data_IF_619718134802
#
_entry.id   IF_619718134802
#
_cell.length_a   1.000
_cell.length_b   1.000
_cell.length_c   1.000
_cell.angle_alpha   90.00
_cell.angle_beta   90.00
_cell.angle_gamma   90.00
#
_symmetry.space_group_name_H-M   'P 1'
#
loop_
_entity.id
_entity.type
_entity.pdbx_description
1 polymer ?
#
# COMPACT_ATOMS: atom_id res chain seq x y z
N UNK A 1 -11.84 77.51 24.80
CA UNK A 1 -12.32 76.18 24.74
C UNK A 1 -11.66 74.63 24.60
N UNK A 2 -10.42 74.76 25.76
CA UNK A 2 -9.57 74.02 25.83
C UNK A 2 -8.97 72.97 26.91
N UNK A 3 -10.24 73.49 27.68
CA UNK A 3 -10.20 72.47 28.54
C UNK A 3 -10.91 71.37 28.64
N UNK A 4 -11.99 70.90 27.65
CA UNK A 4 -12.49 69.81 27.81
C UNK A 4 -11.77 68.61 26.87
N UNK A 5 -10.89 69.33 25.45
CA UNK A 5 -9.79 68.36 24.99
C UNK A 5 -8.62 68.02 25.99
N UNK A 6 -8.37 68.50 27.27
CA UNK A 6 -7.12 68.61 27.80
C UNK A 6 -7.89 67.23 28.81
N UNK A 7 -8.98 67.53 29.37
CA UNK A 7 -9.73 66.21 30.37
C UNK A 7 -10.22 64.85 29.04
N UNK A 8 -10.31 65.24 28.53
CA UNK A 8 -10.65 64.10 26.93
C UNK A 8 -9.28 63.30 26.88
N UNK A 9 -8.32 63.70 27.17
CA UNK A 9 -6.71 63.58 26.82
C UNK A 9 -6.06 62.77 28.59
N UNK A 10 -6.90 63.79 29.16
CA UNK A 10 -6.30 62.66 30.52
C UNK A 10 -6.98 61.48 31.23
N UNK A 11 -8.14 61.48 30.87
CA UNK A 11 -9.05 60.30 30.87
C UNK A 11 -8.33 58.93 30.22
N UNK A 12 -7.82 59.45 29.08
CA UNK A 12 -7.42 58.45 27.74
C UNK A 12 -6.45 57.72 28.19
N UNK A 13 -5.26 58.95 28.65
CA UNK A 13 -4.24 58.50 29.61
C UNK A 13 -3.99 57.92 30.81
N UNK A 14 -5.01 58.03 31.64
CA UNK A 14 -5.37 57.27 32.56
C UNK A 14 -6.01 55.95 32.59
N UNK A 15 -7.01 55.70 31.36
CA UNK A 15 -7.48 54.22 30.74
C UNK A 15 -6.12 53.34 30.57
N UNK A 16 -5.63 54.52 29.27
CA UNK A 16 -3.92 53.67 29.07
C UNK A 16 -3.39 53.02 30.04
N UNK A 17 -3.04 54.01 31.18
CA UNK A 17 -2.27 53.36 32.59
C UNK A 17 -2.64 52.30 32.90
N UNK A 18 -3.82 52.81 33.24
CA UNK A 18 -4.61 51.28 33.98
C UNK A 18 -4.77 49.64 33.23
N UNK A 19 -4.38 50.06 31.80
CA UNK A 19 -4.59 48.78 30.83
C UNK A 19 -3.31 48.22 30.73
N UNK A 20 -2.20 49.39 31.22
CA UNK A 20 -0.54 48.87 31.21
C UNK A 20 -0.39 47.99 32.61
N UNK A 21 -0.84 48.43 33.61
CA UNK A 21 -0.64 47.64 34.77
C UNK A 21 -1.54 46.54 35.11
N UNK A 22 -2.31 46.23 34.19
CA UNK A 22 -2.92 45.34 34.41
C UNK A 22 -2.35 43.86 33.27
N UNK A 23 -1.84 44.67 32.12
CA UNK A 23 -0.71 43.68 31.46
C UNK A 23 0.30 43.35 32.16
N UNK A 24 0.82 44.27 32.80
CA UNK A 24 2.10 43.99 34.08
C UNK A 24 1.39 42.81 35.27
N UNK A 25 0.38 42.81 35.31
CA UNK A 25 0.21 41.72 36.39
C UNK A 25 -0.69 42.05 37.51
N UNK A 26 -1.02 43.37 37.71
CA UNK A 26 -0.87 43.64 38.97
C UNK A 26 -2.51 44.46 39.08
N UNK A 27 -3.56 43.73 38.59
CA UNK A 27 -4.69 44.38 38.18
C UNK A 27 -6.32 43.39 38.14
N UNK A 28 -6.82 43.76 38.91
CA UNK A 28 -7.98 42.23 39.65
C UNK A 28 -9.11 42.18 38.62
N UNK A 29 -9.13 41.94 37.44
CA UNK A 29 -10.47 42.01 36.46
C UNK A 29 -9.92 41.31 35.43
N UNK A 30 -11.21 40.71 34.31
CA UNK A 30 -10.54 40.05 33.26
C UNK A 30 -9.42 40.33 32.10
N UNK A 31 -8.45 40.14 31.72
CA UNK A 31 -7.52 40.01 30.87
C UNK A 31 -7.87 39.98 29.71
N UNK A 32 -7.68 40.66 28.61
CA UNK A 32 -8.17 40.70 27.39
C UNK A 32 -6.89 39.65 26.58
N UNK A 33 -7.24 38.41 26.64
CA UNK A 33 -6.32 37.60 25.92
C UNK A 33 -6.52 37.93 24.35
N UNK A 34 -5.48 38.26 23.74
CA UNK A 34 -6.19 37.96 21.88
C UNK A 34 -5.80 36.42 21.50
N UNK A 35 -7.10 35.79 21.08
CA UNK A 35 -7.40 34.69 20.45
C UNK A 35 -5.61 34.23 19.66
N UNK A 36 -5.75 34.90 18.44
CA UNK A 36 -4.93 34.63 17.81
C UNK A 36 -4.28 35.71 17.29
N UNK A 37 -4.01 36.59 17.64
CA UNK A 37 -3.15 37.35 17.34
C UNK A 37 -1.82 38.08 18.41
N UNK A 38 -0.76 37.52 17.99
CA UNK A 38 0.29 37.55 18.84
C UNK A 38 1.36 39.17 18.61
N UNK A 39 0.84 39.74 20.06
CA UNK A 39 1.29 40.90 19.92
C UNK A 39 2.60 41.57 19.81
N UNK A 40 3.98 40.52 19.70
CA UNK A 40 4.74 40.97 19.55
C UNK A 40 5.62 40.82 17.95
N UNK A 41 4.57 39.45 17.14
CA UNK A 41 5.30 39.58 15.98
C UNK A 41 4.09 40.32 15.20
N UNK A 42 3.09 40.86 15.38
CA UNK A 42 2.09 41.51 15.32
C UNK A 42 1.07 40.56 14.08
N UNK A 43 1.11 39.41 13.94
CA UNK A 43 0.85 38.40 12.61
C UNK A 43 0.11 37.75 13.83
N UNK A 44 -0.89 36.73 12.71
CA UNK A 44 -1.76 35.55 13.41
C UNK A 44 -0.68 34.80 14.21
N UNK A 45 -1.00 33.63 15.46
CA UNK A 45 -0.65 33.33 16.19
C UNK A 45 -0.16 31.97 15.07
N UNK A 46 0.83 31.49 14.84
CA UNK A 46 0.60 30.17 14.20
C UNK A 46 1.17 29.35 15.77
N UNK A 47 0.12 28.25 15.26
CA UNK A 47 0.53 26.80 15.67
C UNK A 47 1.76 26.76 15.69
N UNK A 48 2.56 26.45 16.88
CA UNK A 48 4.13 26.44 16.75
C UNK A 48 3.94 24.80 15.91
N UNK A 49 4.16 25.36 15.12
CA UNK A 49 4.89 24.37 13.31
C UNK A 49 6.18 24.96 13.72
N UNK A 50 6.66 24.12 14.75
CA UNK A 50 7.76 23.66 14.85
C UNK A 50 8.89 24.52 13.61
N UNK A 51 9.63 25.35 14.10
CA UNK A 51 10.70 25.80 13.50
C UNK A 51 11.35 24.90 12.02
N UNK A 52 11.75 25.23 11.05
CA UNK A 52 11.92 24.60 9.74
C UNK A 52 12.74 23.77 9.95
N UNK A 53 13.57 23.78 11.16
CA UNK A 53 14.91 22.93 11.36
C UNK A 53 14.60 22.01 13.05
N UNK A 54 13.52 21.33 13.05
CA UNK A 54 13.37 20.11 14.06
C UNK A 54 12.34 19.02 13.52
N UNK A 55 13.96 18.44 12.62
CA UNK A 55 13.84 16.50 12.21
C UNK A 55 12.94 16.04 13.26
N UNK A 56 11.55 16.23 12.76
CA UNK A 56 10.53 15.03 13.26
C UNK A 56 11.39 14.10 13.20
N UNK A 57 12.54 12.98 13.75
CA UNK A 57 12.77 11.85 13.80
C UNK A 57 11.77 10.60 13.39
N UNK A 58 10.63 10.92 13.99
CA UNK A 58 9.57 9.94 13.98
C UNK A 58 8.56 9.81 12.71
N UNK A 59 9.28 10.53 11.71
CA UNK A 59 8.54 10.11 10.27
C UNK A 59 8.84 8.77 9.28
N UNK A 60 8.09 8.02 8.78
CA UNK A 60 7.59 6.85 7.95
C UNK A 60 8.96 7.26 7.15
N UNK A 61 9.50 8.35 6.35
CA UNK A 61 10.31 8.53 5.43
C UNK A 61 11.78 7.80 6.18
N UNK A 62 11.81 8.17 7.32
CA UNK A 62 13.12 8.02 7.84
C UNK A 62 13.40 6.62 8.21
N UNK A 63 12.26 6.23 8.77
CA UNK A 63 12.07 4.61 8.62
C UNK A 63 12.49 3.35 7.75
N UNK A 64 11.81 3.87 6.62
CA UNK A 64 12.26 3.39 5.53
C UNK A 64 13.86 3.68 4.70
N UNK A 65 14.46 5.02 5.63
CA UNK A 65 15.53 5.26 4.90
C UNK A 65 16.67 4.42 4.96
N UNK A 66 17.31 3.52 3.94
CA UNK A 66 18.29 2.80 4.28
C UNK A 66 17.97 1.14 3.69
N UNK A 67 16.20 1.34 3.98
CA UNK A 67 16.15 -0.21 3.78
C UNK A 67 16.15 -0.13 2.06
N UNK A 68 16.46 0.04 1.51
CA UNK A 68 16.37 -0.42 -0.01
C UNK A 68 17.76 -0.67 -0.26
N UNK A 69 18.95 -0.18 0.16
CA UNK A 69 20.40 -0.24 0.19
C UNK A 69 21.35 -1.71 1.19
N UNK A 70 20.00 -2.25 1.62
CA UNK A 70 19.98 -3.37 2.78
C UNK A 70 19.45 -4.29 2.10
N UNK A 71 18.36 -4.11 1.47
CA UNK A 71 17.90 -5.14 1.03
C UNK A 71 18.61 -5.65 -0.55
N UNK A 72 19.42 -4.59 -1.50
CA UNK A 72 20.35 -5.12 -2.21
C UNK A 72 21.14 -5.68 -1.54
N UNK A 73 22.04 -5.27 -0.84
CA UNK A 73 23.18 -5.93 0.22
C UNK A 73 23.28 -7.28 0.36
N UNK A 74 21.95 -7.29 1.30
CA UNK A 74 21.95 -8.67 1.40
C UNK A 74 21.50 -9.91 0.16
N UNK A 75 20.94 -9.50 -0.72
CA UNK A 75 20.62 -9.58 -2.13
C UNK A 75 21.87 -10.39 -2.42
N UNK A 76 22.85 -9.32 -2.64
CA UNK A 76 23.88 -9.49 -3.48
C UNK A 76 25.04 -10.74 -2.77
N UNK A 77 24.95 -10.62 -1.07
CA UNK A 77 25.49 -11.74 -0.01
C UNK A 77 25.00 -12.93 -0.25
N UNK A 78 23.56 -12.48 -0.49
CA UNK A 78 23.05 -14.38 -0.84
C UNK A 78 23.52 -14.76 -2.53
N UNK A 79 23.90 -14.05 -3.37
CA UNK A 79 24.48 -14.19 -4.85
C UNK A 79 25.52 -14.65 -4.35
N UNK A 80 26.40 -14.11 -3.82
CA UNK A 80 27.86 -13.93 -3.52
C UNK A 80 28.03 -15.38 -2.33
N UNK A 81 27.34 -16.09 -1.48
CA UNK A 81 27.17 -17.34 -1.25
C UNK A 81 27.15 -18.50 -2.60
N UNK A 82 28.42 -18.51 -2.43
CA UNK A 82 28.90 -19.60 -3.58
C UNK A 82 27.95 -21.22 -3.74
N UNK A 83 26.92 -21.03 -5.08
CA UNK A 83 26.24 -22.27 -5.31
C UNK A 83 26.61 -23.31 -4.77
N UNK A 84 25.99 -23.83 -3.31
CA UNK A 84 26.90 -25.11 -3.22
C UNK A 84 26.60 -26.48 -4.07
N UNK A 85 27.35 -26.79 -4.67
CA UNK A 85 27.52 -27.59 -5.66
C UNK A 85 27.03 -28.88 -5.27
N UNK A 86 27.27 -28.76 -3.49
CA UNK A 86 26.54 -30.32 -3.16
C UNK A 86 25.40 -29.79 -2.78
N UNK A 87 24.56 -29.01 -2.53
CA UNK A 87 23.10 -28.99 -2.57
C UNK A 87 22.13 -29.09 -4.09
N UNK A 88 23.35 -28.71 -5.21
CA UNK A 88 22.52 -29.04 -6.25
C UNK A 88 22.83 -30.37 -7.06
N UNK A 89 23.33 -31.35 -6.21
CA UNK A 89 23.24 -32.74 -6.61
C UNK A 89 22.11 -33.35 -6.20
N UNK A 90 21.58 -34.18 -7.19
CA UNK A 90 20.29 -34.38 -6.64
C UNK A 90 19.95 -35.44 -5.35
N UNK A 91 19.59 -34.96 -4.12
CA UNK A 91 19.11 -35.99 -3.07
C UNK A 91 19.05 -37.40 -2.38
N UNK A 92 17.81 -37.43 -3.98
CA UNK A 92 17.34 -38.73 -4.32
C UNK A 92 17.54 -39.40 -5.46
N UNK A 93 18.31 -41.17 -5.68
CA UNK A 93 18.28 -41.84 -6.56
C UNK A 93 17.32 -41.85 -7.52
N UNK A 94 15.98 -41.60 -7.36
CA UNK A 94 14.86 -41.54 -8.16
C UNK A 94 14.06 -40.44 -8.61
N UNK A 95 14.90 -39.25 -8.41
CA UNK A 95 14.32 -37.92 -8.44
C UNK A 95 14.22 -37.47 -10.05
N UNK A 96 15.12 -38.25 -10.55
CA UNK A 96 14.89 -37.74 -12.31
C UNK A 96 13.93 -38.65 -12.60
N UNK A 97 13.30 -40.09 -12.67
CA UNK A 97 12.29 -41.12 -12.58
C UNK A 97 11.03 -40.05 -12.20
N UNK A 98 11.25 -39.63 -11.23
CA UNK A 98 9.64 -39.07 -10.69
C UNK A 98 9.22 -37.51 -11.45
N UNK A 99 10.61 -37.08 -11.76
CA UNK A 99 10.37 -35.42 -12.76
C UNK A 99 9.66 -36.15 -13.99
N UNK A 100 10.78 -37.07 -14.84
CA UNK A 100 10.34 -37.62 -16.18
C UNK A 100 8.46 -38.25 -16.34
N UNK A 101 8.63 -38.88 -14.80
CA UNK A 101 6.59 -39.64 -14.95
C UNK A 101 6.24 -38.47 -14.25
N UNK A 102 6.04 -37.48 -13.77
CA UNK A 102 5.38 -35.80 -13.44
C UNK A 102 5.14 -35.60 -14.75
N UNK A 103 6.29 -35.37 -15.95
CA UNK A 103 6.18 -34.70 -17.07
C UNK A 103 4.99 -35.26 -17.81
N UNK A 104 5.09 -36.78 -17.64
CA UNK A 104 4.21 -37.48 -18.75
C UNK A 104 2.87 -37.58 -18.28
N UNK A 105 2.66 -37.69 -16.58
CA UNK A 105 1.34 -37.72 -15.88
C UNK A 105 0.51 -36.13 -16.68
N UNK A 106 1.49 -35.50 -16.17
CA UNK A 106 0.73 -33.97 -16.58
C UNK A 106 -0.21 -34.28 -18.19
N UNK A 107 0.88 -34.74 -19.08
CA UNK A 107 0.06 -34.57 -20.21
C UNK A 107 -1.14 -35.63 -20.33
N UNK A 108 -1.37 -36.51 -19.88
CA UNK A 108 -2.26 -37.48 -19.31
C UNK A 108 -3.10 -37.18 -18.18
N UNK A 109 -3.24 -36.82 -17.30
CA UNK A 109 -4.13 -35.48 -16.97
C UNK A 109 -4.78 -34.62 -17.20
N UNK A 110 -4.28 -34.01 -18.29
CA UNK A 110 -5.25 -33.04 -19.43
C UNK A 110 -6.13 -33.95 -20.14
N UNK A 111 -5.91 -35.08 -20.64
CA UNK A 111 -6.76 -35.61 -21.34
C UNK A 111 -8.06 -36.21 -20.72
N UNK A 112 -7.46 -36.93 -19.22
CA UNK A 112 -8.09 -37.48 -18.54
C UNK A 112 -9.18 -36.51 -17.89
N UNK A 113 -8.97 -35.27 -17.89
CA UNK A 113 -9.72 -34.58 -17.00
C UNK A 113 -10.90 -33.66 -18.11
N UNK A 114 -10.36 -33.96 -19.96
CA UNK A 114 -11.16 -33.53 -21.06
C UNK A 114 -11.97 -34.78 -20.84
N UNK A 115 -11.85 -35.83 -20.69
CA UNK A 115 -12.49 -37.34 -21.25
C UNK A 115 -14.14 -37.26 -19.66
N UNK A 116 -13.19 -37.15 -18.46
CA UNK A 116 -14.19 -37.02 -17.54
C UNK A 116 -15.43 -35.51 -17.63
N UNK A 117 -14.56 -34.31 -18.61
CA UNK A 117 -15.32 -33.85 -18.91
C UNK A 117 -16.85 -33.92 -19.74
N UNK A 118 -16.38 -34.89 -20.96
CA UNK A 118 -16.95 -35.41 -21.53
C UNK A 118 -17.98 -36.36 -21.21
N UNK A 119 -17.63 -37.20 -20.59
CA UNK A 119 -18.97 -38.35 -19.40
C UNK A 119 -19.73 -37.68 -18.92
N UNK A 120 -19.15 -36.06 -18.43
CA UNK A 120 -20.21 -35.33 -17.44
C UNK A 120 -21.42 -35.10 -17.93
N UNK A 121 -20.93 -34.55 -19.05
CA UNK A 121 -22.20 -33.49 -19.87
C UNK A 121 -22.94 -34.86 -20.73
N UNK A 122 -22.42 -35.98 -21.45
CA UNK A 122 -22.84 -37.12 -21.50
C UNK A 122 -24.03 -37.54 -20.96
N UNK A 123 -23.57 -37.69 -19.26
CA UNK A 123 -24.43 -37.98 -18.27
C UNK A 123 -25.49 -37.20 -17.72
N UNK A 124 -25.37 -36.16 -17.72
CA UNK A 124 -26.44 -34.77 -17.69
C UNK A 124 -26.95 -34.58 -18.64
N UNK A 125 -27.04 -34.69 -19.73
CA UNK A 125 -27.84 -34.88 -21.39
C UNK A 125 -28.76 -35.27 -20.83
N UNK A 126 -28.60 -37.16 -20.79
CA UNK A 126 -28.75 -38.68 -20.94
C UNK A 126 -29.69 -38.40 -19.96
N UNK A 127 -29.97 -37.66 -18.33
CA UNK A 127 -30.77 -37.19 -17.67
C UNK A 127 -31.68 -36.30 -17.56
N UNK A 128 -31.60 -35.54 -18.93
CA UNK A 128 -32.34 -34.05 -19.56
C UNK A 128 -33.13 -34.46 -20.30
N UNK A 129 -32.89 -35.56 -21.30
CA UNK A 129 -33.39 -36.26 -22.67
C UNK A 129 -32.91 -35.68 -24.23
N UNK A 130 -31.87 -34.62 -23.75
CA UNK A 130 -31.36 -33.76 -25.15
C UNK A 130 -30.39 -34.60 -25.70
N UNK A 131 -30.55 -35.84 -26.25
CA UNK A 131 -29.51 -36.60 -27.19
C UNK A 131 -28.86 -35.70 -28.08
N UNK A 132 -29.72 -34.64 -28.61
CA UNK A 132 -29.24 -34.54 -30.49
C UNK A 132 -27.85 -32.89 -30.32
N UNK A 133 -28.02 -32.79 -29.37
CA UNK A 133 -27.05 -31.04 -29.00
C UNK A 133 -25.75 -31.78 -28.90
N UNK A 134 -25.47 -33.71 -28.01
CA UNK A 134 -24.38 -33.79 -28.01
C UNK A 134 -23.18 -34.14 -28.78
N UNK A 135 -23.63 -34.65 -29.89
CA UNK A 135 -23.03 -35.38 -31.21
C UNK A 135 -22.16 -33.87 -32.11
N UNK A 136 -23.20 -32.96 -32.21
CA UNK A 136 -22.78 -31.42 -32.35
C UNK A 136 -22.01 -30.90 -31.75
N UNK A 137 -21.61 -31.02 -30.25
CA UNK A 137 -20.82 -30.40 -29.30
C UNK A 137 -19.43 -31.15 -29.40
N UNK A 138 -19.70 -32.59 -29.48
CA UNK A 138 -18.44 -32.95 -29.27
C UNK A 138 -17.49 -33.40 -30.82
N UNK A 139 -18.00 -33.23 -32.14
CA UNK A 139 -17.92 -32.68 -33.15
C UNK A 139 -16.76 -31.42 -33.39
N UNK A 140 -17.78 -30.26 -32.65
CA UNK A 140 -16.84 -28.75 -32.52
C UNK A 140 -15.87 -29.04 -31.73
N UNK A 141 -16.01 -29.74 -30.78
CA UNK A 141 -14.76 -29.97 -29.55
C UNK A 141 -13.77 -30.51 -30.61
N UNK A 142 -14.09 -31.44 -31.08
CA UNK A 142 -12.98 -32.51 -31.44
C UNK A 142 -12.03 -31.63 -32.56
N UNK A 143 -12.69 -30.78 -33.51
CA UNK A 143 -12.21 -29.75 -34.30
C UNK A 143 -11.30 -29.07 -33.82
N UNK A 144 -11.98 -28.49 -32.55
CA UNK A 144 -10.76 -27.47 -31.36
C UNK A 144 -9.83 -28.13 -31.25
N UNK A 145 -9.54 -28.91 -31.02
CA UNK A 145 -8.28 -30.04 -30.38
C UNK A 145 -7.51 -30.32 -31.07
N UNK A 146 -7.62 -30.94 -32.09
CA UNK A 146 -6.90 -30.88 -33.26
C UNK A 146 -6.76 -29.82 -33.83
N UNK A 147 -7.17 -28.76 -33.94
CA UNK A 147 -6.55 -27.20 -33.83
C UNK A 147 -4.76 -27.10 -32.88
N UNK A 148 -5.57 -26.96 -31.96
CA UNK A 148 -4.39 -26.66 -30.39
C UNK A 148 -3.68 -27.37 -30.65
N UNK A 149 -3.31 -28.87 -30.90
CA UNK A 149 -2.39 -29.74 -30.43
C UNK A 149 -1.66 -29.78 -31.84
N UNK A 150 -1.65 -29.25 -33.25
CA UNK A 150 -1.36 -28.58 -34.47
C UNK A 150 -0.13 -27.51 -34.23
N UNK A 151 -0.37 -26.80 -32.87
CA UNK A 151 0.35 -25.15 -32.67
C UNK A 151 0.79 -26.17 -31.87
N UNK A 152 1.13 -26.89 -30.94
CA UNK A 152 2.34 -27.16 -29.09
C UNK A 152 3.54 -27.95 -29.94
N UNK A 153 3.52 -28.05 -31.17
CA UNK A 153 4.48 -28.88 -31.60
C UNK A 153 5.89 -28.15 -32.70
N UNK A 154 5.64 -27.33 -32.63
CA UNK A 154 6.83 -26.01 -32.69
C UNK A 154 7.85 -25.71 -31.61
#
# INVERSE_FOLDING_TARGET
MDSSLQAASEARKARLLALKQRKEGGGDGPLIKSRNFDPESRTIKKRAVLSEDVEMEDTVENNVSGLAENIIAEDEERRAQELDVFNIAPKRPNWDLKREMDKKLAKLQRRTQESIHTLIRQRLAAQKGDSDDIAGAMRAQEKAQNADDDDEDE
#
